data_IF_602294541713
#
_entry.id   IF_602294541713
#
_cell.length_a   1.000
_cell.length_b   1.000
_cell.length_c   1.000
_cell.angle_alpha   90.00
_cell.angle_beta   90.00
_cell.angle_gamma   90.00
#
_symmetry.space_group_name_H-M   'P 1'
#
loop_
_entity.id
_entity.type
_entity.pdbx_description
1 polymer ?
#
# COMPACT_ATOMS: atom_id res chain seq x y z
N UNK A 1 -8.74 -3.61 -6.84
CA UNK A 1 -8.13 -2.54 -5.28
C UNK A 1 -7.10 -1.46 -6.54
N UNK A 2 -6.47 -1.95 -7.15
CA UNK A 2 -4.71 -0.86 -7.46
C UNK A 2 -6.11 -0.51 -8.64
N UNK A 3 -6.73 -0.76 -9.49
CA UNK A 3 -7.31 -0.06 -10.58
C UNK A 3 -8.36 1.14 -10.45
N UNK A 4 -9.08 0.51 -8.92
CA UNK A 4 -10.02 1.59 -8.62
C UNK A 4 -9.48 2.82 -7.97
N UNK A 5 -8.02 3.05 -7.10
CA UNK A 5 -7.81 3.92 -6.92
C UNK A 5 -7.23 4.52 -7.94
N UNK A 6 -6.52 4.59 -9.29
CA UNK A 6 -6.36 4.84 -10.63
C UNK A 6 -7.36 5.95 -10.85
N UNK A 7 -8.55 5.17 -11.16
CA UNK A 7 -9.80 5.91 -11.78
C UNK A 7 -10.51 6.76 -10.87
N UNK A 8 -10.19 6.63 -9.13
CA UNK A 8 -10.73 7.70 -8.19
C UNK A 8 -9.62 8.88 -8.36
N UNK A 9 -8.83 9.09 -8.62
CA UNK A 9 -7.59 9.94 -8.47
C UNK A 9 -7.96 10.99 -9.62
N UNK A 10 -8.95 10.54 -11.01
CA UNK A 10 -9.42 11.70 -11.46
C UNK A 10 -10.38 12.66 -11.03
N UNK A 11 -11.27 12.34 -10.34
CA UNK A 11 -11.91 12.51 -9.08
C UNK A 11 -11.68 13.55 -7.87
N UNK A 12 -10.23 12.86 -7.62
CA UNK A 12 -9.91 13.84 -6.41
C UNK A 12 -8.75 14.69 -6.83
N UNK A 13 -7.53 14.48 -7.25
CA UNK A 13 -6.53 15.13 -7.40
C UNK A 13 -6.74 16.24 -8.40
N UNK A 14 -7.66 16.47 -9.36
CA UNK A 14 -8.30 17.72 -10.17
C UNK A 14 -7.83 18.69 -8.74
N UNK A 15 -9.12 18.50 -8.04
CA UNK A 15 -9.48 19.25 -7.06
C UNK A 15 -9.07 19.41 -5.83
N UNK A 16 -8.46 18.66 -5.34
CA UNK A 16 -7.23 18.85 -4.19
C UNK A 16 -6.34 20.04 -4.54
N UNK A 17 -6.19 21.24 -3.79
CA UNK A 17 -5.44 22.02 -4.39
C UNK A 17 -3.67 22.04 -2.93
N UNK A 18 -4.06 22.14 -1.72
CA UNK A 18 -2.95 22.08 -0.93
C UNK A 18 -2.73 20.78 0.45
N UNK A 19 -3.61 19.99 -0.15
CA UNK A 19 -3.35 18.87 0.73
C UNK A 19 -2.60 17.56 -0.12
N UNK A 20 -1.57 17.02 0.28
CA UNK A 20 -1.46 15.47 0.36
C UNK A 20 -2.21 14.35 0.17
N UNK A 21 -2.20 14.35 -1.21
CA UNK A 21 -3.43 13.02 -1.46
C UNK A 21 -2.72 11.71 -1.44
N UNK A 22 -2.92 10.76 -0.55
CA UNK A 22 -2.01 9.18 -0.36
C UNK A 22 -3.23 8.24 -1.54
N UNK A 23 -2.33 7.27 -2.03
CA UNK A 23 -3.24 6.02 -2.77
C UNK A 23 -3.59 5.31 -1.54
N UNK A 24 -4.52 4.44 -1.37
CA UNK A 24 -4.41 2.76 -0.80
C UNK A 24 -4.24 1.97 -1.88
N UNK A 25 -2.73 1.15 -1.65
CA UNK A 25 -1.99 0.41 -2.26
C UNK A 25 -2.67 -0.97 -2.08
N UNK A 26 -2.85 -2.15 -2.72
CA UNK A 26 -3.16 -3.51 -2.02
C UNK A 26 -1.40 -3.84 -2.36
N UNK A 27 -1.09 -4.53 -1.24
CA UNK A 27 0.45 -4.84 -1.30
C UNK A 27 0.44 -6.36 -1.72
N UNK A 28 -0.40 -7.18 -1.67
CA UNK A 28 -0.56 -8.51 -2.02
C UNK A 28 -1.33 -8.88 -2.81
N UNK A 29 -1.17 -7.76 -4.06
CA UNK A 29 -1.90 -8.08 -5.67
C UNK A 29 -1.17 -9.08 -6.51
N UNK A 30 -1.39 -10.36 -6.92
CA UNK A 30 -0.77 -10.66 -7.51
C UNK A 30 -0.05 -10.95 -8.81
N UNK A 31 -0.95 -10.06 -9.45
CA UNK A 31 -1.00 -9.49 -10.73
C UNK A 31 -0.13 -8.58 -10.88
N UNK A 32 0.01 -7.70 -10.07
CA UNK A 32 0.47 -6.44 -10.02
C UNK A 32 2.50 -6.03 -9.89
N UNK A 33 2.79 -5.34 -11.02
CA UNK A 33 4.17 -5.32 -10.73
C UNK A 33 4.40 -4.09 -9.93
N UNK A 34 4.53 -4.25 -8.47
CA UNK A 34 4.80 -3.30 -7.61
C UNK A 34 5.62 -1.45 -7.84
N UNK A 35 6.59 -2.03 -8.55
CA UNK A 35 7.85 -1.03 -8.71
C UNK A 35 7.12 -0.18 -9.40
N UNK A 36 6.51 -0.84 -10.58
CA UNK A 36 5.65 0.06 -11.68
C UNK A 36 4.49 0.35 -11.45
N UNK A 37 3.35 0.14 -10.65
CA UNK A 37 2.22 1.06 -10.33
C UNK A 37 2.74 1.80 -9.21
N UNK A 38 3.58 1.93 -8.27
CA UNK A 38 3.75 3.14 -7.19
C UNK A 38 4.98 4.17 -7.83
N UNK A 39 5.25 3.94 -9.07
CA UNK A 39 6.09 5.25 -9.82
C UNK A 39 4.72 5.34 -10.92
N UNK A 40 4.05 4.71 -11.54
CA UNK A 40 2.54 5.04 -12.14
C UNK A 40 1.99 6.19 -10.95
N UNK A 41 1.68 5.84 -9.69
CA UNK A 41 1.09 6.54 -8.89
C UNK A 41 1.34 7.74 -8.37
N UNK A 42 3.04 7.68 -8.17
CA UNK A 42 3.77 9.15 -8.38
C UNK A 42 3.60 9.88 -9.38
N UNK A 43 3.79 9.28 -10.65
CA UNK A 43 3.53 10.08 -11.56
C UNK A 43 2.09 10.65 -11.59
N UNK A 44 1.13 10.35 -11.11
CA UNK A 44 -0.14 11.13 -11.30
C UNK A 44 -0.44 11.55 -10.46
N UNK A 45 0.01 11.87 -9.33
CA UNK A 45 0.61 13.16 -8.63
C UNK A 45 0.13 12.40 -7.28
N UNK A 46 0.08 11.31 -6.65
CA UNK A 46 -0.46 11.01 -5.20
C UNK A 46 1.36 11.26 -4.40
N UNK A 47 0.61 12.01 -3.65
CA UNK A 47 2.07 12.61 -2.67
C UNK A 47 2.61 11.07 -1.87
N UNK A 48 1.68 9.87 -1.53
CA UNK A 48 1.84 8.90 -1.08
C UNK A 48 1.44 7.47 -1.12
N UNK A 49 1.61 6.54 -0.34
CA UNK A 49 0.95 5.30 0.01
C UNK A 49 0.88 4.97 1.34
N UNK A 50 -0.55 4.39 1.40
CA UNK A 50 -1.05 3.26 2.58
C UNK A 50 -1.28 1.49 2.40
N UNK A 51 -1.05 0.79 2.73
CA UNK A 51 -1.50 -0.75 2.34
C UNK A 51 -2.79 -0.52 2.56
N UNK A 52 -3.46 -0.44 1.39
CA UNK A 52 -4.85 -0.40 2.06
C UNK A 52 -5.42 -1.00 0.65
N UNK A 53 -6.51 -2.40 0.48
CA UNK A 53 -6.64 -2.96 1.48
C UNK A 53 -5.16 -4.04 2.19
N UNK A 54 -5.82 -3.99 3.26
CA UNK A 54 -4.66 -4.62 3.88
C UNK A 54 -5.21 -6.32 4.63
N UNK A 55 -4.06 -7.14 4.89
CA UNK A 55 -4.35 -8.49 5.23
C UNK A 55 -4.44 -8.42 7.18
N UNK A 56 -3.60 -7.61 7.76
CA UNK A 56 -3.58 -7.06 9.06
C UNK A 56 -4.75 -7.21 9.67
N UNK A 57 -6.12 -7.10 8.94
CA UNK A 57 -7.39 -6.97 9.46
C UNK A 57 -8.37 -7.96 9.30
N UNK A 58 -7.50 -9.27 8.70
CA UNK A 58 -7.87 -10.39 9.23
C UNK A 58 -7.15 -11.08 10.28
N UNK A 59 -8.14 -12.09 10.80
CA UNK A 59 -7.58 -12.76 12.21
C UNK A 59 -7.93 -14.45 11.68
N UNK A 60 -7.08 -15.43 12.68
CA UNK A 60 -7.39 -17.07 12.67
C UNK A 60 -7.01 -17.37 11.80
N UNK A 61 -7.79 -18.49 10.98
CA UNK A 61 -7.61 -18.88 10.44
C UNK A 61 -7.31 -18.99 8.94
N UNK A 62 -8.05 -17.58 8.44
CA UNK A 62 -7.71 -16.85 7.51
C UNK A 62 -6.79 -16.21 7.38
N UNK A 63 -6.30 -14.99 8.10
CA UNK A 63 -5.10 -14.59 8.43
C UNK A 63 -4.06 -15.66 8.07
N UNK A 64 -4.10 -17.02 8.55
CA UNK A 64 -2.75 -18.03 8.80
C UNK A 64 -2.89 -18.36 7.03
N UNK A 65 -4.13 -18.33 6.19
CA UNK A 65 -4.14 -19.06 4.96
C UNK A 65 -3.58 -17.83 4.38
N UNK A 66 -3.70 -16.62 4.54
CA UNK A 66 -2.90 -15.88 3.20
C UNK A 66 -1.81 -15.87 3.62
N UNK A 67 -1.08 -15.74 5.07
CA UNK A 67 0.39 -16.11 5.24
C UNK A 67 1.09 -17.12 4.44
N UNK A 68 0.59 -18.40 4.77
CA UNK A 68 0.86 -19.73 4.19
C UNK A 68 0.98 -19.87 2.36
N UNK A 69 -0.37 -18.88 1.96
CA UNK A 69 -0.49 -18.80 0.69
C UNK A 69 0.26 -17.99 -0.16
N UNK A 70 1.46 -17.56 0.36
CA UNK A 70 2.21 -16.23 -0.32
C UNK A 70 1.33 -15.05 -0.32
N UNK A 71 0.38 -14.88 0.23
CA UNK A 71 -0.38 -13.52 0.15
C UNK A 71 -0.21 -12.59 1.95
N UNK A 72 1.24 -12.94 2.64
CA UNK A 72 1.09 -12.51 3.68
C UNK A 72 1.21 -10.75 4.09
N UNK A 73 1.08 -10.30 5.35
CA UNK A 73 1.56 -8.63 5.95
C UNK A 73 2.91 -8.50 5.07
N UNK A 74 3.95 -9.56 5.06
CA UNK A 74 5.29 -9.33 4.55
C UNK A 74 5.27 -8.59 3.07
N UNK A 75 4.38 -8.79 2.42
CA UNK A 75 4.44 -8.15 1.10
C UNK A 75 3.90 -6.69 1.12
N UNK A 76 3.19 -6.61 1.90
CA UNK A 76 2.56 -5.01 2.60
C UNK A 76 3.78 -3.90 3.12
N UNK A 77 4.36 -4.91 3.65
CA UNK A 77 6.07 -4.57 4.04
C UNK A 77 7.04 -3.96 3.24
N UNK A 78 7.01 -5.20 2.28
CA UNK A 78 7.42 -4.81 0.91
C UNK A 78 7.14 -3.68 -0.06
N UNK A 79 6.38 -3.91 -0.22
CA UNK A 79 5.58 -2.68 -0.85
C UNK A 79 6.02 -1.27 -0.50
N UNK A 80 5.90 -0.79 1.15
CA UNK A 80 6.06 0.15 1.94
C UNK A 80 7.53 0.98 1.69
N UNK A 81 8.20 -0.31 1.40
CA UNK A 81 9.76 -0.06 1.58
C UNK A 81 10.02 -0.31 0.05
N UNK A 82 9.58 -0.40 -0.66
CA UNK A 82 9.57 0.09 -2.43
C UNK A 82 9.01 1.85 -2.53
N UNK A 83 7.77 2.01 -2.08
CA UNK A 83 7.24 3.07 -2.30
C UNK A 83 8.13 4.37 -1.68
N UNK A 84 8.90 3.94 -0.20
CA UNK A 84 9.65 4.89 0.53
C UNK A 84 11.34 5.14 -0.16
N UNK A 85 11.88 3.86 -0.60
CA UNK A 85 12.77 4.12 -2.32
C UNK A 85 12.70 4.97 -3.28
N UNK A 86 11.20 5.41 -3.34
CA UNK A 86 10.58 5.94 -4.21
C UNK A 86 10.38 7.67 -4.01
N UNK A 87 10.78 7.80 -3.12
CA UNK A 87 10.05 9.11 -2.37
C UNK A 87 8.93 9.49 -1.95
N UNK A 88 8.15 8.52 -1.47
CA UNK A 88 6.74 8.47 -1.90
C UNK A 88 6.58 8.68 -0.01
N UNK A 89 5.83 9.59 0.43
CA UNK A 89 5.21 9.59 1.97
C UNK A 89 4.42 8.36 2.26
N UNK A 90 4.77 7.28 3.20
CA UNK A 90 4.64 6.26 3.70
C UNK A 90 3.85 5.93 4.42
N UNK A 91 2.44 6.05 5.02
CA UNK A 91 1.67 5.53 5.96
C UNK A 91 0.76 4.67 6.62
N UNK A 92 1.66 3.77 6.54
CA UNK A 92 1.02 1.86 6.62
C UNK A 92 0.60 1.64 7.81
N UNK A 93 -0.82 1.07 8.09
CA UNK A 93 -1.49 0.41 8.87
C UNK A 93 -0.89 -0.81 9.70
N UNK A 94 -0.56 -1.20 11.07
CA UNK A 94 0.40 -1.71 11.44
C UNK A 94 -0.69 -2.55 12.72
N UNK A 95 -0.85 -3.68 12.96
CA UNK A 95 -1.46 -4.00 14.07
C UNK A 95 -0.97 -4.98 15.46
N UNK A 96 0.13 -4.91 15.20
CA UNK A 96 0.70 -5.59 16.48
C UNK A 96 2.30 -4.72 16.46
N UNK A 97 3.19 -4.73 17.58
CA UNK A 97 4.72 -4.62 17.68
C UNK A 97 5.66 -5.01 16.71
N UNK A 98 5.38 -6.12 16.08
CA UNK A 98 6.50 -6.66 15.33
C UNK A 98 6.30 -6.19 13.85
N UNK A 99 4.87 -6.19 13.10
CA UNK A 99 4.34 -5.12 12.41
C UNK A 99 4.97 -3.88 12.00
N UNK A 100 4.97 -2.98 13.64
CA UNK A 100 4.76 -1.80 13.64
C UNK A 100 6.64 -1.67 13.40
N UNK A 101 7.27 -2.59 13.99
CA UNK A 101 8.95 -3.06 14.00
C UNK A 101 9.36 -3.15 12.20
N UNK A 102 8.54 -3.92 11.65
CA UNK A 102 8.84 -4.17 10.31
C UNK A 102 8.52 -2.98 9.14
N UNK A 103 7.71 -2.58 9.75
CA UNK A 103 7.24 -0.91 8.82
C UNK A 103 7.69 0.31 9.04
N UNK A 104 9.05 0.55 10.56
CA UNK A 104 9.53 1.49 11.06
C UNK A 104 10.78 1.05 10.20
N UNK A 105 11.41 0.19 9.67
CA UNK A 105 12.52 -0.78 8.95
C UNK A 105 12.48 -0.53 7.59
N UNK A 106 10.89 -0.46 6.74
CA UNK A 106 10.98 -0.40 4.94
C UNK A 106 11.33 0.76 4.83
#
# INVERSE_FOLDING_TARGET
ANEIVKEMAYEVLPVVKKTPVLAGVNGTDPFVIMPLLLSELKTMGFSGVQNFPTVGLFDGTMRQSFEETGMGFGLEVDMIAEAHKLDLLTTPYVFNPDEARAMTRA
#
